data_IF_599267656126
#
_entry.id   IF_599267656126
#
_cell.length_a   1.000
_cell.length_b   1.000
_cell.length_c   1.000
_cell.angle_alpha   90.00
_cell.angle_beta   90.00
_cell.angle_gamma   90.00
#
_symmetry.space_group_name_H-M   'P 1'
#
loop_
_entity.id
_entity.type
_entity.pdbx_description
1 polymer ?
#
# COMPACT_ATOMS: atom_id res chain seq x y z
N UNK A 1 -75.06 63.16 -61.66
CA UNK A 1 -73.81 61.95 -61.94
C UNK A 1 -73.40 62.66 -62.93
N UNK A 2 -72.17 63.50 -62.24
CA UNK A 2 -70.68 64.05 -62.60
C UNK A 2 -69.92 62.93 -63.26
N UNK A 3 -70.23 62.48 -64.76
CA UNK A 3 -69.39 61.48 -65.18
C UNK A 3 -67.63 62.11 -64.68
N UNK A 4 -66.91 62.18 -63.89
CA UNK A 4 -65.35 62.20 -63.99
C UNK A 4 -64.50 62.18 -65.70
N UNK A 5 -64.46 63.19 -66.07
CA UNK A 5 -63.56 62.84 -67.50
C UNK A 5 -62.44 62.19 -67.23
N UNK A 6 -61.73 61.23 -68.40
CA UNK A 6 -60.50 61.02 -67.81
C UNK A 6 -59.52 61.73 -68.04
N UNK A 7 -59.11 62.08 -67.39
CA UNK A 7 -57.26 62.62 -66.83
C UNK A 7 -56.41 61.98 -67.97
N UNK A 8 -55.98 62.36 -69.01
CA UNK A 8 -55.23 62.19 -69.73
C UNK A 8 -53.75 62.65 -69.55
N UNK A 9 -52.60 61.30 -69.06
CA UNK A 9 -51.64 61.77 -68.61
C UNK A 9 -50.72 62.15 -69.71
N UNK A 10 -49.89 63.35 -69.96
CA UNK A 10 -48.61 63.39 -70.64
C UNK A 10 -47.86 62.42 -70.60
N UNK A 11 -46.86 61.68 -72.09
CA UNK A 11 -46.08 61.06 -71.55
C UNK A 11 -44.83 61.26 -70.72
N UNK A 12 -44.34 62.77 -70.99
CA UNK A 12 -43.47 63.00 -70.25
C UNK A 12 -43.81 63.44 -68.40
N UNK A 13 -45.11 63.16 -68.20
CA UNK A 13 -44.89 63.34 -66.66
C UNK A 13 -45.35 61.93 -66.33
N UNK A 14 -45.97 60.79 -67.16
CA UNK A 14 -45.45 59.27 -66.58
C UNK A 14 -44.02 58.77 -66.96
N UNK A 15 -43.50 59.16 -67.62
CA UNK A 15 -41.87 59.42 -67.56
C UNK A 15 -40.94 59.97 -66.35
N UNK A 16 -41.37 60.60 -65.86
CA UNK A 16 -40.79 61.48 -64.92
C UNK A 16 -41.36 60.90 -63.67
N UNK A 17 -42.95 60.10 -63.66
CA UNK A 17 -42.91 59.33 -62.11
C UNK A 17 -42.65 58.31 -62.43
N UNK A 18 -42.48 57.63 -63.19
CA UNK A 18 -41.51 56.04 -63.60
C UNK A 18 -39.91 56.39 -62.76
N UNK A 19 -39.61 57.15 -63.27
CA UNK A 19 -37.84 57.52 -63.40
C UNK A 19 -37.69 57.65 -61.55
N UNK A 20 -38.73 58.83 -61.05
CA UNK A 20 -38.55 58.78 -59.77
C UNK A 20 -39.23 58.09 -58.89
N UNK A 21 -40.11 56.63 -59.08
CA UNK A 21 -39.95 55.70 -58.79
C UNK A 21 -39.06 54.19 -58.78
N UNK A 22 -38.69 53.91 -60.00
CA UNK A 22 -37.36 53.39 -60.32
C UNK A 22 -35.80 54.31 -59.32
N UNK A 23 -36.22 55.63 -59.13
CA UNK A 23 -35.17 55.65 -58.22
C UNK A 23 -34.63 55.49 -56.91
N UNK A 24 -36.62 55.51 -55.76
CA UNK A 24 -36.66 55.41 -55.09
C UNK A 24 -36.28 53.98 -54.93
N UNK A 25 -36.89 53.06 -55.42
CA UNK A 25 -36.59 51.64 -55.81
C UNK A 25 -35.09 50.89 -55.72
N UNK A 26 -34.14 51.71 -56.21
CA UNK A 26 -32.82 51.54 -56.07
C UNK A 26 -32.58 51.97 -54.82
N UNK A 27 -32.63 53.77 -54.64
CA UNK A 27 -32.19 53.83 -53.23
C UNK A 27 -32.82 52.65 -51.53
N UNK A 28 -33.52 52.02 -52.20
CA UNK A 28 -34.02 51.40 -50.68
C UNK A 28 -33.29 50.00 -50.95
N UNK A 29 -33.36 49.36 -52.23
CA UNK A 29 -32.57 48.02 -52.38
C UNK A 29 -31.14 48.43 -52.12
N UNK A 30 -30.72 49.70 -52.50
CA UNK A 30 -28.96 49.71 -51.93
C UNK A 30 -28.86 49.67 -50.58
N UNK A 31 -29.80 50.43 -49.64
CA UNK A 31 -30.34 50.44 -48.26
C UNK A 31 -30.16 49.04 -47.22
N UNK A 32 -30.92 47.92 -48.18
CA UNK A 32 -30.96 46.98 -47.70
C UNK A 32 -29.95 46.07 -48.64
N UNK A 33 -29.14 46.38 -49.30
CA UNK A 33 -28.32 45.32 -49.06
C UNK A 33 -26.77 46.03 -48.83
N UNK A 34 -26.85 47.31 -47.87
CA UNK A 34 -26.04 48.03 -47.02
C UNK A 34 -26.11 47.28 -45.56
N UNK A 35 -27.86 46.90 -45.14
CA UNK A 35 -28.10 46.71 -43.60
C UNK A 35 -27.79 44.85 -43.66
N UNK A 36 -27.56 44.05 -44.95
CA UNK A 36 -27.43 42.76 -44.83
C UNK A 36 -26.11 42.82 -44.64
N UNK A 37 -25.13 43.82 -45.42
CA UNK A 37 -23.71 43.45 -45.18
C UNK A 37 -23.30 43.64 -43.74
N UNK A 38 -23.60 44.74 -43.55
CA UNK A 38 -23.56 45.04 -41.84
C UNK A 38 -24.37 44.19 -40.72
N UNK A 39 -25.11 43.63 -40.79
CA UNK A 39 -25.67 42.58 -40.27
C UNK A 39 -24.57 41.06 -40.16
N UNK A 40 -24.38 40.82 -41.92
CA UNK A 40 -23.19 39.78 -42.05
C UNK A 40 -21.82 40.10 -41.72
N UNK A 41 -21.32 41.14 -41.39
CA UNK A 41 -20.18 41.33 -40.82
C UNK A 41 -20.32 41.17 -39.31
N UNK A 42 -21.27 41.80 -38.32
CA UNK A 42 -21.75 41.83 -37.51
C UNK A 42 -21.50 40.31 -36.76
N UNK A 43 -22.24 39.41 -37.68
CA UNK A 43 -22.11 38.11 -37.18
C UNK A 43 -21.25 37.22 -37.07
N UNK A 44 -20.25 37.55 -38.61
CA UNK A 44 -18.97 37.46 -38.75
C UNK A 44 -18.19 37.23 -37.57
N UNK A 45 -18.27 38.89 -37.04
CA UNK A 45 -16.99 39.03 -35.83
C UNK A 45 -18.13 38.17 -34.51
N UNK A 46 -18.63 38.47 -34.48
CA UNK A 46 -19.48 37.82 -33.47
C UNK A 46 -18.81 35.84 -33.34
N UNK A 47 -19.26 35.75 -34.07
CA UNK A 47 -19.37 34.13 -34.20
C UNK A 47 -17.81 34.35 -34.35
N UNK A 48 -16.55 34.50 -34.74
CA UNK A 48 -15.27 34.52 -34.38
C UNK A 48 -14.51 34.61 -33.01
N UNK A 49 -15.12 35.89 -32.52
CA UNK A 49 -14.75 36.62 -31.66
C UNK A 49 -14.79 35.22 -30.09
N UNK A 50 -16.78 34.19 -30.10
CA UNK A 50 -16.82 33.48 -29.58
C UNK A 50 -15.77 32.09 -30.13
N UNK A 51 -15.78 32.09 -31.35
CA UNK A 51 -14.77 30.81 -31.25
C UNK A 51 -12.93 31.09 -31.01
N UNK A 52 -12.65 31.99 -30.46
CA UNK A 52 -11.32 32.61 -30.37
C UNK A 52 -11.21 32.65 -28.60
N UNK A 53 -12.53 32.60 -28.00
CA UNK A 53 -12.78 32.87 -27.28
C UNK A 53 -12.76 31.26 -26.17
N UNK A 54 -13.29 30.45 -27.07
CA UNK A 54 -13.59 28.90 -26.78
C UNK A 54 -12.28 28.18 -27.18
N UNK A 55 -11.73 28.96 -28.17
CA UNK A 55 -10.03 28.04 -28.33
C UNK A 55 -9.61 28.25 -27.38
N UNK A 56 -8.87 29.45 -26.94
CA UNK A 56 -8.27 29.91 -25.97
C UNK A 56 -8.72 29.48 -24.53
N UNK A 57 -9.90 29.50 -24.03
CA UNK A 57 -9.96 28.51 -23.25
C UNK A 57 -9.96 27.22 -22.96
N UNK A 58 -10.19 26.31 -24.18
CA UNK A 58 -9.80 24.80 -24.35
C UNK A 58 -8.44 24.30 -24.28
N UNK A 59 -7.68 25.58 -24.90
CA UNK A 59 -5.97 25.40 -25.14
C UNK A 59 -5.58 25.69 -23.61
N UNK A 60 -5.79 25.92 -22.67
CA UNK A 60 -5.51 26.85 -21.59
C UNK A 60 -6.19 25.91 -20.55
N UNK A 61 -7.14 24.87 -20.34
CA UNK A 61 -7.51 23.94 -19.80
C UNK A 61 -6.78 22.52 -20.54
N UNK A 62 -6.39 22.02 -21.29
CA UNK A 62 -5.28 21.77 -21.62
C UNK A 62 -4.61 21.81 -21.56
N UNK A 63 -3.65 22.78 -21.62
CA UNK A 63 -2.06 23.21 -20.82
C UNK A 63 -1.98 22.44 -19.43
N UNK A 64 -3.38 22.90 -18.17
CA UNK A 64 -3.32 22.59 -17.02
C UNK A 64 -3.50 20.86 -16.86
N UNK A 65 -4.46 20.58 -18.04
CA UNK A 65 -4.15 18.96 -17.66
C UNK A 65 -3.36 18.31 -18.03
N UNK A 66 -2.36 18.62 -18.95
CA UNK A 66 -1.14 18.39 -19.45
C UNK A 66 -0.11 17.96 -18.31
N UNK A 67 0.10 19.11 -17.69
CA UNK A 67 0.93 19.65 -16.52
C UNK A 67 0.47 18.28 -15.52
N UNK A 68 -0.66 18.60 -14.91
CA UNK A 68 -1.62 17.15 -14.28
C UNK A 68 -0.98 15.77 -14.41
N UNK A 69 -1.27 15.64 -15.54
CA UNK A 69 -0.57 14.49 -16.13
C UNK A 69 1.22 14.17 -16.40
N UNK A 70 1.58 15.04 -16.19
CA UNK A 70 3.11 15.08 -15.86
C UNK A 70 3.67 14.95 -14.57
N UNK A 71 2.66 15.66 -13.83
CA UNK A 71 3.25 15.57 -12.58
C UNK A 71 2.82 14.22 -11.65
N UNK A 72 1.58 13.26 -11.95
CA UNK A 72 1.00 12.22 -11.85
C UNK A 72 1.75 11.54 -12.22
N UNK A 73 2.44 11.32 -13.85
CA UNK A 73 3.90 10.29 -14.05
C UNK A 73 5.07 10.17 -13.23
N UNK A 74 5.09 11.42 -13.26
CA UNK A 74 6.17 11.53 -11.77
C UNK A 74 6.04 10.71 -10.01
N UNK A 75 4.76 11.25 -10.05
CA UNK A 75 4.64 10.40 -8.74
C UNK A 75 4.61 8.86 -8.85
N UNK A 76 3.85 8.52 -10.10
CA UNK A 76 3.78 7.26 -10.31
C UNK A 76 4.95 6.75 -10.20
N UNK A 77 5.95 7.11 -10.86
CA UNK A 77 7.98 7.21 -11.18
C UNK A 77 8.26 6.71 -9.65
N UNK A 78 7.95 7.82 -9.05
CA UNK A 78 8.04 7.47 -7.45
C UNK A 78 8.13 6.43 -6.27
N UNK A 79 6.52 6.19 -6.42
CA UNK A 79 5.73 5.03 -6.30
C UNK A 79 6.46 3.90 -6.48
N UNK A 80 6.73 3.39 -7.76
CA UNK A 80 6.94 2.16 -8.02
C UNK A 80 8.03 2.50 -7.58
N UNK A 81 9.76 3.07 -7.50
CA UNK A 81 10.88 3.39 -6.88
C UNK A 81 10.51 2.80 -5.64
N UNK A 82 9.74 3.30 -4.84
CA UNK A 82 9.55 2.94 -3.21
C UNK A 82 9.27 1.77 -2.99
N UNK A 83 8.35 0.88 -3.66
CA UNK A 83 8.33 -0.55 -4.00
C UNK A 83 8.98 -1.49 -4.55
N UNK A 84 9.96 -1.11 -5.02
CA UNK A 84 11.07 -2.16 -5.70
C UNK A 84 11.89 -1.59 -4.20
N UNK A 85 12.23 -1.09 -3.71
CA UNK A 85 13.35 -0.94 -2.63
C UNK A 85 12.24 -1.79 -1.43
N UNK A 86 11.26 -1.76 -1.01
CA UNK A 86 10.74 -2.35 -0.07
C UNK A 86 10.44 -3.75 -0.61
N UNK A 87 10.37 -4.30 -2.08
CA UNK A 87 10.60 -5.55 -2.22
C UNK A 87 12.19 -6.28 -2.52
N UNK A 88 13.16 -5.21 -2.01
CA UNK A 88 14.37 -5.84 -1.66
C UNK A 88 14.35 -5.89 -0.43
N UNK A 89 14.18 -5.49 0.55
CA UNK A 89 13.88 -5.15 2.12
C UNK A 89 13.52 -6.14 2.41
N UNK A 90 12.24 -6.21 2.02
CA UNK A 90 11.45 -8.09 2.46
C UNK A 90 11.75 -8.94 1.90
N UNK A 91 12.99 -8.82 1.11
CA UNK A 91 14.11 -10.61 0.58
C UNK A 91 15.06 -10.68 1.42
N UNK A 92 15.51 -9.53 2.29
CA UNK A 92 16.34 -9.32 3.14
C UNK A 92 16.31 -10.24 4.68
N UNK A 93 14.77 -9.50 5.25
CA UNK A 93 14.43 -9.74 6.36
C UNK A 93 13.76 -11.28 5.90
N UNK A 94 13.52 -11.89 4.93
CA UNK A 94 13.02 -13.23 5.01
C UNK A 94 14.31 -14.33 4.71
N UNK A 95 15.46 -13.70 4.40
CA UNK A 95 16.78 -14.26 4.46
C UNK A 95 17.12 -14.87 5.94
N UNK A 96 17.15 -13.40 6.40
CA UNK A 96 17.39 -12.85 7.71
C UNK A 96 16.71 -14.05 8.90
N UNK A 97 15.26 -14.32 8.78
CA UNK A 97 14.73 -14.99 9.43
C UNK A 97 14.93 -16.63 8.78
N UNK A 98 15.26 -17.06 7.82
CA UNK A 98 16.29 -18.22 7.54
C UNK A 98 17.34 -18.65 8.15
N UNK A 99 18.21 -17.47 8.27
CA UNK A 99 19.20 -17.74 8.93
C UNK A 99 19.24 -17.97 10.62
N UNK A 100 17.91 -17.32 10.79
CA UNK A 100 17.56 -17.02 12.05
C UNK A 100 17.18 -18.61 12.96
N UNK A 101 16.18 -18.95 11.93
CA UNK A 101 15.85 -20.43 12.13
C UNK A 101 16.78 -21.30 11.99
N UNK A 102 17.74 -21.38 11.23
CA UNK A 102 18.73 -22.32 11.13
C UNK A 102 19.63 -22.61 12.51
N UNK A 103 19.90 -21.13 12.93
CA UNK A 103 20.81 -20.72 14.27
C UNK A 103 19.51 -21.54 15.01
N UNK A 104 18.80 -21.21 15.27
CA UNK A 104 17.99 -21.74 16.29
C UNK A 104 17.46 -23.36 16.59
N UNK A 105 17.60 -23.79 15.25
CA UNK A 105 17.48 -25.05 15.08
C UNK A 105 18.51 -26.33 15.43
N UNK A 106 20.09 -25.32 15.23
CA UNK A 106 21.60 -25.81 15.76
C UNK A 106 21.48 -25.36 17.42
N UNK A 107 20.84 -24.75 17.94
CA UNK A 107 20.87 -24.12 19.54
C UNK A 107 20.26 -25.24 19.87
N UNK A 108 19.16 -25.53 19.55
CA UNK A 108 18.76 -26.28 20.05
C UNK A 108 18.72 -28.14 20.25
N UNK A 109 19.09 -28.59 19.25
CA UNK A 109 20.64 -29.73 19.03
C UNK A 109 21.22 -29.47 20.18
N UNK A 110 22.04 -28.89 20.05
CA UNK A 110 23.36 -28.78 20.92
C UNK A 110 22.96 -28.82 22.23
N UNK A 111 22.23 -27.86 23.05
CA UNK A 111 21.14 -27.72 23.84
C UNK A 111 20.52 -29.65 24.77
N UNK A 112 19.97 -29.71 23.61
CA UNK A 112 19.44 -31.20 23.95
C UNK A 112 20.44 -32.19 23.75
N UNK A 113 21.28 -32.29 23.52
CA UNK A 113 22.10 -33.10 23.40
C UNK A 113 23.39 -32.97 24.56
N UNK A 114 23.71 -31.71 24.64
CA UNK A 114 24.35 -31.40 26.06
C UNK A 114 23.62 -31.61 27.37
N UNK A 115 22.57 -31.57 27.42
CA UNK A 115 21.85 -31.92 28.61
C UNK A 115 20.96 -33.59 28.86
N UNK A 116 20.95 -34.41 27.68
CA UNK A 116 20.95 -35.93 27.43
C UNK A 116 22.31 -36.76 27.96
N UNK A 117 23.45 -35.83 27.69
CA UNK A 117 24.87 -36.32 27.90
C UNK A 117 24.90 -36.27 29.31
N UNK A 118 24.51 -34.80 30.26
CA UNK A 118 24.70 -35.24 31.28
C UNK A 118 23.80 -35.47 32.28
N UNK A 119 22.65 -35.92 31.97
CA UNK A 119 21.63 -37.02 32.55
C UNK A 119 22.12 -38.66 32.70
N UNK A 120 23.00 -39.04 31.60
CA UNK A 120 23.71 -40.31 31.41
C UNK A 120 25.21 -40.15 32.02
N UNK A 121 25.75 -39.29 32.50
CA UNK A 121 27.11 -39.03 33.14
C UNK A 121 27.02 -39.72 34.48
N UNK A 122 28.27 -40.81 34.46
CA UNK A 122 27.94 -41.84 35.22
C UNK A 122 28.18 -40.85 36.70
N UNK A 123 27.80 -41.54 37.81
CA UNK A 123 27.73 -40.97 39.49
C UNK A 123 28.65 -41.25 39.87
N UNK A 124 29.66 -40.96 40.73
CA UNK A 124 30.43 -41.48 41.44
C UNK A 124 30.23 -42.20 43.13
N UNK A 125 30.21 -43.50 42.96
CA UNK A 125 30.01 -43.92 44.71
C UNK A 125 30.88 -43.14 45.82
N UNK A 126 30.54 -42.55 46.93
CA UNK A 126 31.55 -42.07 48.08
C UNK A 126 31.24 -43.18 49.12
N UNK A 127 32.18 -43.69 49.78
CA UNK A 127 31.96 -44.42 51.07
C UNK A 127 31.90 -42.81 51.87
N UNK A 128 31.79 -43.37 53.34
CA UNK A 128 31.29 -42.57 54.33
C UNK A 128 32.52 -43.14 55.64
N UNK A 129 32.95 -42.48 56.20
CA UNK A 129 33.96 -42.65 57.64
C UNK A 129 32.83 -43.13 59.05
N UNK A 130 33.02 -43.76 59.57
CA UNK A 130 31.55 -43.95 60.45
C UNK A 130 32.96 -44.19 61.50
N UNK A 131 32.23 -43.51 62.71
CA UNK A 131 33.03 -43.78 64.30
C UNK A 131 32.60 -45.08 64.40
N UNK A 132 34.18 -46.39 64.74
CA UNK A 132 33.83 -47.26 65.26
C UNK A 132 33.75 -48.42 64.02
N UNK A 133 33.33 -48.50 62.61
CA UNK A 133 33.30 -48.98 61.88
C UNK A 133 34.78 -48.95 60.36
N UNK A 134 35.10 -48.31 60.67
CA UNK A 134 36.00 -47.35 59.92
C UNK A 134 35.52 -47.16 58.16
N UNK A 135 35.20 -47.63 57.65
CA UNK A 135 34.68 -47.01 56.69
C UNK A 135 33.14 -48.26 55.71
N UNK A 136 32.62 -47.20 55.51
CA UNK A 136 31.14 -47.90 55.27
C UNK A 136 30.86 -47.39 53.38
N UNK A 137 30.70 -48.49 52.34
CA UNK A 137 30.49 -47.74 51.22
C UNK A 137 28.43 -47.93 51.23
N UNK A 138 28.43 -47.45 50.22
CA UNK A 138 26.79 -47.19 50.17
C UNK A 138 26.20 -48.32 49.53
N UNK A 139 25.20 -48.68 49.54
CA UNK A 139 23.98 -50.15 48.67
C UNK A 139 23.74 -49.92 47.78
N UNK A 140 23.65 -48.76 47.54
CA UNK A 140 23.03 -48.08 46.43
C UNK A 140 23.14 -46.53 45.79
N UNK A 141 23.77 -46.08 44.44
CA UNK A 141 23.33 -45.44 44.24
C UNK A 141 23.72 -45.04 42.95
N UNK A 142 22.53 -44.30 42.55
CA UNK A 142 21.85 -44.17 41.15
C UNK A 142 23.00 -43.91 39.74
N UNK A 143 23.13 -44.41 38.92
CA UNK A 143 24.04 -44.21 37.69
C UNK A 143 24.43 -43.59 37.26
N UNK A 144 23.43 -42.62 36.90
CA UNK A 144 23.55 -41.26 36.54
C UNK A 144 22.27 -40.03 37.04
N UNK A 145 22.78 -39.08 36.54
CA UNK A 145 21.70 -38.33 37.31
C UNK A 145 19.91 -38.32 36.89
N UNK A 146 19.98 -38.62 35.31
CA UNK A 146 18.58 -39.49 34.80
C UNK A 146 18.16 -40.21 35.85
N UNK A 147 18.69 -41.33 35.95
CA UNK A 147 18.35 -42.84 37.21
C UNK A 147 17.66 -41.75 38.28
N UNK A 148 18.74 -41.10 38.82
CA UNK A 148 18.28 -40.02 40.19
C UNK A 148 17.02 -39.39 39.91
N UNK A 149 16.46 -38.94 38.77
CA UNK A 149 15.36 -38.03 38.53
C UNK A 149 14.52 -38.64 38.22
N UNK A 150 14.58 -39.59 37.48
CA UNK A 150 13.52 -41.15 37.51
C UNK A 150 12.74 -41.85 38.97
N UNK A 151 13.80 -41.59 40.27
CA UNK A 151 13.56 -41.83 41.61
C UNK A 151 12.67 -40.82 42.31
N UNK A 152 13.07 -39.83 41.69
CA UNK A 152 12.10 -38.46 41.94
C UNK A 152 10.52 -38.48 41.24
N UNK A 153 10.57 -39.07 40.37
CA UNK A 153 9.40 -38.88 39.14
C UNK A 153 8.67 -39.64 39.56
N UNK A 154 9.22 -41.46 39.67
CA UNK A 154 8.15 -41.95 39.66
C UNK A 154 8.16 -42.50 41.27
N UNK A 155 7.05 -41.95 41.74
CA UNK A 155 7.05 -42.59 43.33
C UNK A 155 6.31 -43.48 43.60
N UNK A 156 6.68 -44.42 43.46
CA UNK A 156 6.49 -46.20 44.42
C UNK A 156 7.42 -46.24 45.52
N UNK A 157 7.05 -47.42 46.18
CA UNK A 157 7.52 -47.65 47.27
C UNK A 157 9.01 -48.22 47.67
N UNK A 158 9.20 -48.60 46.44
CA UNK A 158 11.09 -49.15 46.21
C UNK A 158 11.54 -47.84 45.88
N UNK A 159 11.31 -46.85 44.86
CA UNK A 159 11.95 -45.32 44.49
C UNK A 159 12.43 -44.64 45.81
N UNK A 160 11.09 -44.76 46.92
CA UNK A 160 11.18 -43.69 47.98
C UNK A 160 11.58 -44.40 49.19
N UNK A 161 12.13 -45.55 49.07
CA UNK A 161 12.75 -46.01 49.84
C UNK A 161 14.36 -45.99 49.48
N UNK A 162 14.95 -45.78 48.16
CA UNK A 162 15.91 -45.49 47.52
C UNK A 162 16.32 -43.79 48.14
N UNK A 163 15.54 -43.14 48.20
CA UNK A 163 15.25 -41.71 48.13
C UNK A 163 16.21 -41.31 50.00
N UNK A 164 15.40 -42.13 50.56
CA UNK A 164 15.48 -41.94 52.08
C UNK A 164 16.69 -42.34 52.39
N UNK A 165 17.37 -43.61 51.76
CA UNK A 165 18.47 -44.54 52.03
C UNK A 165 19.45 -43.12 51.46
N UNK A 166 19.67 -42.52 50.76
CA UNK A 166 20.38 -41.79 50.28
C UNK A 166 20.60 -40.39 50.99
N UNK A 167 19.40 -39.86 51.37
CA UNK A 167 19.28 -38.79 52.35
C UNK A 167 20.20 -39.26 53.56
N UNK A 168 19.57 -40.56 54.57
CA UNK A 168 20.41 -40.74 55.54
C UNK A 168 22.00 -41.10 55.68
N UNK A 169 21.99 -41.66 54.38
CA UNK A 169 23.27 -42.75 54.37
C UNK A 169 24.52 -41.48 54.35
N UNK A 170 24.01 -40.04 53.46
CA UNK A 170 24.86 -39.26 52.67
C UNK A 170 25.12 -37.98 53.66
N UNK A 171 23.78 -38.27 54.82
CA UNK A 171 23.65 -36.94 56.19
C UNK A 171 23.07 -35.65 55.26
N UNK A 172 22.69 -35.71 53.99
CA UNK A 172 22.09 -34.55 52.87
C UNK A 172 21.15 -33.76 53.97
N UNK A 173 21.35 -33.07 54.94
CA UNK A 173 20.55 -32.28 55.86
C UNK A 173 19.69 -31.29 55.66
N UNK A 174 20.23 -31.06 54.10
CA UNK A 174 18.88 -29.63 53.43
C UNK A 174 18.43 -29.82 52.79
N UNK A 175 17.68 -31.63 52.40
CA UNK A 175 17.19 -31.78 51.13
C UNK A 175 15.38 -31.28 52.10
N UNK A 176 15.05 -30.11 51.48
CA UNK A 176 13.75 -30.01 52.26
C UNK A 176 12.94 -30.29 51.11
N UNK A 177 11.46 -30.85 51.82
CA UNK A 177 10.40 -31.13 51.12
C UNK A 177 9.68 -30.10 50.17
#
# INVERSE_FOLDING_TARGET
MSRTQPAYITEETYQSHRARQDTDIRGEFGRQASLIEGGNRQLTATFNNKLSNVNGTLSGRIGELSHEVQQLKEEVHQVKDRLDHIEGDMGEVKSSLLDFRVRLERIEKVRINGTKSRLYDKIEMFGKIVPGVSYQMPQYVPKNAGEFWKLKRDVNAASIRRLIYLVNFYNINDYQH
#
